data_IF_764341546126
#
_entry.id   IF_764341546126
#
_cell.length_a   1.000
_cell.length_b   1.000
_cell.length_c   1.000
_cell.angle_alpha   90.00
_cell.angle_beta   90.00
_cell.angle_gamma   90.00
#
_symmetry.space_group_name_H-M   'P 1'
#
loop_
_entity.id
_entity.type
_entity.pdbx_description
1 polymer ?
#
# COMPACT_ATOMS: atom_id res chain seq x y z
N UNK A 1 5.22 -15.26 -28.40
CA UNK A 1 6.11 -14.81 -26.80
C UNK A 1 5.37 -15.06 -25.86
N UNK A 2 4.40 -14.29 -25.91
CA UNK A 2 3.37 -14.48 -24.05
C UNK A 2 2.75 -15.87 -23.85
N UNK A 3 2.72 -16.46 -24.53
CA UNK A 3 1.53 -17.93 -24.11
C UNK A 3 2.42 -18.95 -23.90
N UNK A 4 4.01 -19.02 -24.49
CA UNK A 4 4.92 -20.22 -23.37
C UNK A 4 5.19 -20.17 -22.10
N UNK A 5 5.01 -18.78 -21.49
CA UNK A 5 5.67 -18.41 -20.52
C UNK A 5 4.57 -18.72 -19.41
N UNK A 6 2.98 -18.97 -20.15
CA UNK A 6 2.41 -18.94 -18.82
C UNK A 6 2.12 -20.25 -18.41
N UNK A 7 2.94 -21.13 -18.71
CA UNK A 7 2.94 -22.71 -18.49
C UNK A 7 3.67 -23.08 -17.22
N UNK A 8 4.51 -21.80 -17.64
CA UNK A 8 6.12 -22.08 -16.42
C UNK A 8 5.83 -20.54 -15.34
N UNK A 9 4.77 -19.94 -15.32
CA UNK A 9 4.43 -18.77 -14.33
C UNK A 9 4.28 -19.52 -12.84
N UNK A 10 4.40 -19.09 -11.85
CA UNK A 10 3.76 -20.03 -10.75
C UNK A 10 1.78 -19.61 -10.84
N UNK A 11 1.55 -20.34 -10.62
CA UNK A 11 -0.21 -19.61 -10.34
C UNK A 11 -0.60 -18.35 -9.67
N UNK A 12 -1.19 -17.75 -10.56
CA UNK A 12 -1.55 -16.20 -10.13
C UNK A 12 -2.05 -16.31 -8.62
N UNK A 13 -2.11 -16.11 -7.50
CA UNK A 13 -3.26 -15.83 -6.22
C UNK A 13 -4.86 -15.67 -6.67
N UNK A 14 -5.28 -16.93 -6.01
CA UNK A 14 -6.72 -16.45 -6.70
C UNK A 14 -7.69 -15.14 -5.48
N UNK A 15 -7.01 -14.65 -4.91
CA UNK A 15 -7.41 -13.86 -3.68
C UNK A 15 -6.40 -13.04 -3.07
N UNK A 16 -6.65 -12.12 -2.33
CA UNK A 16 -6.12 -11.20 -1.58
C UNK A 16 -5.08 -11.73 -0.50
N UNK A 17 -6.13 -13.35 0.17
CA UNK A 17 -5.35 -14.20 1.19
C UNK A 17 -4.32 -15.11 0.72
N UNK A 18 -4.97 -15.58 -0.24
CA UNK A 18 -4.00 -16.71 -0.67
C UNK A 18 -2.14 -15.56 -1.15
N UNK A 19 -2.78 -14.64 -1.92
CA UNK A 19 -1.96 -13.50 -1.89
C UNK A 19 -1.02 -13.52 -0.09
N UNK A 20 -1.09 -12.90 0.31
CA UNK A 20 -0.97 -12.78 1.90
C UNK A 20 -0.06 -13.93 2.69
N UNK A 21 -0.40 -15.59 2.28
CA UNK A 21 -0.07 -16.67 2.42
C UNK A 21 0.96 -16.43 1.70
N UNK A 22 1.46 -16.68 0.52
CA UNK A 22 2.36 -16.43 -0.30
C UNK A 22 3.46 -15.46 0.09
N UNK A 23 3.28 -14.50 0.65
CA UNK A 23 4.47 -13.29 1.05
C UNK A 23 4.88 -13.93 2.44
N UNK A 24 3.65 -14.53 3.53
CA UNK A 24 4.55 -14.53 4.47
C UNK A 24 5.14 -16.03 4.63
N UNK A 25 4.89 -17.21 3.38
CA UNK A 25 5.97 -17.92 3.14
C UNK A 25 7.14 -17.60 2.46
N UNK A 26 7.31 -16.28 1.83
CA UNK A 26 9.02 -15.63 1.17
C UNK A 26 9.68 -14.74 2.26
N UNK A 27 10.82 -14.39 1.67
CA UNK A 27 11.39 -13.79 2.25
C UNK A 27 11.18 -11.96 2.03
N UNK A 28 9.79 -11.67 1.60
CA UNK A 28 9.65 -10.41 1.58
C UNK A 28 8.73 -9.86 2.40
N UNK A 29 8.84 -10.80 3.41
CA UNK A 29 8.26 -10.24 5.36
C UNK A 29 9.26 -8.82 5.49
N UNK A 30 10.16 -8.59 5.19
CA UNK A 30 10.87 -7.20 5.42
C UNK A 30 10.41 -6.16 5.18
N UNK A 31 9.57 -6.35 4.02
CA UNK A 31 8.57 -5.40 3.75
C UNK A 31 7.72 -5.31 3.59
N UNK A 32 6.84 -6.67 4.48
CA UNK A 32 4.88 -6.96 4.38
C UNK A 32 5.26 -6.76 6.20
N UNK A 33 3.84 -5.92 5.72
CA UNK A 33 3.12 -4.93 7.23
C UNK A 33 1.86 -5.43 7.41
N UNK A 34 1.54 -6.37 6.85
CA UNK A 34 0.17 -6.87 7.50
C UNK A 34 -0.66 -6.74 6.48
N UNK A 35 -1.83 -7.53 7.00
CA UNK A 35 -3.09 -7.22 6.20
C UNK A 35 -4.28 -5.71 7.28
N UNK A 36 -5.36 -5.53 6.31
CA UNK A 36 -6.43 -4.88 7.04
C UNK A 36 -7.72 -6.10 6.36
N UNK A 37 -8.75 -5.74 6.89
CA UNK A 37 -10.11 -6.08 6.21
C UNK A 37 -10.87 -5.32 6.83
N UNK A 38 -12.05 -4.72 5.88
CA UNK A 38 -13.24 -4.69 6.15
C UNK A 38 -14.25 -4.61 5.58
N UNK A 39 -15.10 -6.18 6.36
CA UNK A 39 -16.26 -6.47 5.22
C UNK A 39 -15.38 -7.68 4.33
N UNK A 40 -15.95 -7.30 3.15
CA UNK A 40 -15.12 -8.23 2.03
C UNK A 40 -14.07 -7.38 1.44
N UNK A 41 -13.85 -6.22 1.95
CA UNK A 41 -12.18 -5.34 1.42
C UNK A 41 -11.26 -5.99 1.97
N UNK A 42 -9.71 -5.80 1.46
CA UNK A 42 -8.17 -6.12 1.79
C UNK A 42 -7.61 -5.31 1.12
N UNK A 43 -6.92 -4.51 2.43
CA UNK A 43 -5.53 -3.60 2.08
C UNK A 43 -4.65 -4.32 2.70
N UNK A 44 -3.57 -4.74 1.42
CA UNK A 44 -2.36 -5.24 1.98
C UNK A 44 -0.85 -4.24 1.85
N UNK A 45 -0.48 -4.37 3.12
CA UNK A 45 0.79 -3.19 3.12
C UNK A 45 2.26 -3.80 3.33
N UNK A 46 2.49 -2.69 2.72
CA UNK A 46 3.91 -2.85 2.24
C UNK A 46 4.85 -1.42 2.54
N UNK A 47 6.53 -1.37 3.57
CA UNK A 47 6.85 -0.40 3.10
C UNK A 47 8.14 -1.32 4.08
N UNK A 48 9.38 -0.46 3.57
CA UNK A 48 10.34 -0.86 4.19
C UNK A 48 10.59 -0.53 5.82
N UNK A 49 10.96 -1.87 6.68
CA UNK A 49 11.43 -1.66 7.91
C UNK A 49 12.48 -0.88 8.73
N UNK A 50 13.64 -0.23 7.56
CA UNK A 50 14.39 0.74 7.60
C UNK A 50 13.99 2.17 7.02
N UNK A 51 12.96 2.46 6.98
CA UNK A 51 12.13 4.10 7.07
C UNK A 51 12.33 4.12 8.33
N UNK A 52 13.45 4.32 8.88
CA UNK A 52 13.55 5.41 10.03
C UNK A 52 13.67 6.97 9.44
N UNK A 53 13.09 6.76 8.45
CA UNK A 53 13.02 8.16 7.98
C UNK A 53 12.77 9.23 9.15
N UNK A 54 13.50 10.09 9.50
CA UNK A 54 12.82 10.85 10.45
C UNK A 54 11.21 11.57 10.39
N UNK A 55 10.42 10.93 10.11
CA UNK A 55 9.09 10.83 10.10
C UNK A 55 8.31 12.06 11.09
N UNK A 56 9.35 12.34 12.08
CA UNK A 56 9.13 13.82 12.98
C UNK A 56 9.22 14.99 11.92
N UNK A 57 10.01 14.84 10.75
CA UNK A 57 10.94 16.14 9.81
C UNK A 57 9.40 16.01 8.59
N UNK A 58 8.98 14.90 8.45
CA UNK A 58 7.90 14.63 7.02
C UNK A 58 6.67 15.87 7.50
N UNK A 59 7.23 16.88 6.65
CA UNK A 59 5.84 18.08 6.70
C UNK A 59 4.69 17.75 5.58
N UNK A 60 4.77 16.81 4.38
CA UNK A 60 4.45 16.60 3.19
C UNK A 60 4.21 15.53 2.71
N UNK A 61 3.00 14.71 3.15
CA UNK A 61 2.94 13.40 2.37
C UNK A 61 1.88 13.56 1.32
N UNK A 62 2.12 12.48 0.10
CA UNK A 62 1.31 12.59 -1.17
C UNK A 62 0.88 11.24 -1.34
N UNK A 63 -0.72 11.30 -2.05
CA UNK A 63 -0.88 9.92 -2.28
C UNK A 63 -1.46 9.58 -4.09
N UNK A 64 -1.07 8.41 -4.40
CA UNK A 64 -1.11 8.41 -5.43
C UNK A 64 -1.62 6.67 -6.23
N UNK A 65 -2.69 7.03 -6.89
CA UNK A 65 -3.76 5.74 -7.04
C UNK A 65 -3.42 5.28 -8.35
N UNK A 66 -2.48 3.97 -8.47
CA UNK A 66 -2.54 2.99 -9.84
C UNK A 66 -3.58 2.16 -9.93
N UNK A 67 -4.38 2.14 -11.34
CA UNK A 67 -5.25 1.05 -11.30
C UNK A 67 -4.90 -0.09 -12.38
N UNK A 68 -4.18 0.15 -13.34
CA UNK A 68 -4.16 -0.25 -14.62
C UNK A 68 -2.48 -1.30 -14.52
N UNK A 69 -2.01 -1.01 -13.81
CA UNK A 69 -0.90 -2.39 -13.65
C UNK A 69 -0.79 -3.18 -12.13
N UNK A 70 -1.97 -3.48 -11.81
CA UNK A 70 -2.40 -4.47 -10.59
C UNK A 70 -2.75 -5.51 -10.96
N UNK A 71 -2.29 -6.81 -10.05
CA UNK A 71 -2.88 -7.76 -10.50
C UNK A 71 -4.66 -8.37 -9.62
N UNK A 72 -4.87 -8.86 -11.23
CA UNK A 72 -6.38 -8.82 -11.41
C UNK A 72 -7.13 -9.15 -9.39
N UNK A 73 -6.69 -9.87 -8.80
CA UNK A 73 -7.35 -9.80 -7.36
C UNK A 73 -7.47 -7.96 -6.71
N UNK A 74 -6.84 -6.96 -6.96
CA UNK A 74 -6.36 -5.18 -6.31
C UNK A 74 -7.02 -4.81 -7.40
N UNK A 75 -8.03 -3.65 -6.40
CA UNK A 75 -8.57 -2.36 -7.60
C UNK A 75 -7.75 -1.70 -8.14
N UNK A 76 -6.55 -1.14 -6.82
CA UNK A 76 -5.58 -0.65 -7.12
C UNK A 76 -4.24 -0.63 -6.53
N UNK A 77 -3.23 -0.18 -6.51
CA UNK A 77 -1.58 -0.23 -5.69
C UNK A 77 -1.51 1.58 -5.28
N UNK A 78 -2.05 1.70 -4.14
CA UNK A 78 -2.12 3.24 -3.77
C UNK A 78 -0.56 2.96 -3.00
N UNK A 79 -0.20 4.31 -3.37
CA UNK A 79 1.23 4.46 -3.14
C UNK A 79 1.40 5.86 -2.39
N UNK A 80 1.88 6.04 -1.01
CA UNK A 80 2.15 7.25 -0.13
C UNK A 80 3.51 7.81 -0.20
N UNK A 81 3.57 8.91 -0.71
CA UNK A 81 4.69 9.49 -0.75
C UNK A 81 5.43 10.19 0.27
N UNK A 82 6.54 10.55 0.86
CA UNK A 82 6.77 11.50 2.17
C UNK A 82 8.13 12.22 1.09
N UNK A 83 8.00 13.86 1.35
CA UNK A 83 8.83 14.76 1.27
C UNK A 83 9.97 14.31 1.93
N UNK A 84 11.21 14.45 1.57
CA UNK A 84 12.66 14.19 2.65
C UNK A 84 13.48 15.34 2.17
N UNK A 85 13.70 16.56 2.51
CA UNK A 85 14.40 17.82 1.93
C UNK A 85 13.57 18.14 1.13
N UNK A 86 14.72 18.26 -0.18
CA UNK A 86 14.00 18.65 -1.04
C UNK A 86 13.12 17.50 -2.35
N UNK A 87 13.03 16.08 -1.98
CA UNK A 87 13.05 15.07 -2.73
C UNK A 87 11.59 14.34 -2.37
N UNK A 88 10.61 14.10 -2.88
CA UNK A 88 9.53 13.62 -2.71
C UNK A 88 10.17 11.50 -2.90
N UNK A 89 9.68 10.67 -2.36
CA UNK A 89 9.93 9.38 -2.49
C UNK A 89 8.96 8.69 -1.90
N UNK A 90 8.40 7.40 -2.53
CA UNK A 90 7.58 6.75 -1.87
C UNK A 90 8.09 6.02 -1.08
N UNK A 91 7.24 6.37 -0.15
CA UNK A 91 7.55 5.32 1.24
C UNK A 91 6.82 4.52 1.75
N UNK A 92 5.54 4.42 0.83
CA UNK A 92 4.36 3.10 1.73
C UNK A 92 3.38 3.00 0.14
N UNK A 93 3.52 1.22 0.17
CA UNK A 93 2.26 1.22 -0.49
C UNK A 93 1.63 0.33 -0.18
N UNK A 94 0.66 0.33 -0.93
CA UNK A 94 -0.56 -0.54 -0.10
C UNK A 94 -1.25 -1.07 -1.77
N UNK A 95 -2.22 -2.43 -1.10
CA UNK A 95 -2.67 -3.23 -2.83
C UNK A 95 -3.94 -3.37 -2.10
N UNK A 96 -4.89 -2.78 -2.92
CA UNK A 96 -6.20 -2.48 -2.22
C UNK A 96 -7.00 -3.50 -3.15
N UNK A 97 -8.33 -4.17 -2.71
CA UNK A 97 -9.64 -4.66 -3.58
C UNK A 97 -10.45 -3.78 -3.54
N UNK A 98 -10.62 -2.47 -3.04
CA UNK A 98 -11.42 -1.32 -3.35
C UNK A 98 -10.86 0.01 -3.09
N UNK A 99 -11.95 1.04 -3.73
CA UNK A 99 -11.43 2.47 -3.24
C UNK A 99 -12.81 3.07 -2.03
N UNK A 100 -13.36 2.23 -1.47
CA UNK A 100 -14.00 2.63 -0.08
C UNK A 100 -13.31 3.62 0.56
N UNK A 101 -13.40 4.50 1.44
CA UNK A 101 -12.79 5.63 2.34
C UNK A 101 -12.57 4.86 3.72
N UNK A 102 -13.52 3.70 4.16
CA UNK A 102 -13.36 2.96 5.19
C UNK A 102 -12.15 1.81 5.06
N UNK A 103 -11.94 1.71 3.48
CA UNK A 103 -10.43 0.66 3.58
C UNK A 103 -9.11 1.34 3.66
N UNK A 104 -8.98 2.71 3.01
CA UNK A 104 -7.95 3.64 3.50
C UNK A 104 -7.85 4.13 4.72
N UNK A 105 -9.22 4.88 5.45
CA UNK A 105 -9.27 5.04 6.87
C UNK A 105 -8.72 3.73 7.85
N UNK A 106 -8.74 2.64 7.59
CA UNK A 106 -8.50 1.39 8.23
C UNK A 106 -6.57 1.16 8.03
N UNK A 107 -6.64 1.24 6.59
CA UNK A 107 -5.20 1.07 6.24
C UNK A 107 -3.95 2.14 6.65
N UNK A 108 -4.52 3.21 7.01
CA UNK A 108 -3.96 4.29 7.69
C UNK A 108 -4.15 4.63 9.24
N UNK A 109 -4.94 3.84 9.79
CA UNK A 109 -4.68 3.37 11.29
C UNK A 109 -4.01 1.79 11.26
N UNK A 110 -3.50 1.39 10.50
CA UNK A 110 -2.62 0.49 10.51
C UNK A 110 -1.08 0.58 10.30
N UNK A 111 -0.76 1.97 9.28
CA UNK A 111 0.27 2.38 9.18
C UNK A 111 0.40 3.60 10.60
N UNK A 112 -0.11 3.84 10.90
CA UNK A 112 -0.01 4.93 12.11
C UNK A 112 0.70 3.97 13.26
N UNK A 113 -0.10 2.61 13.28
CA UNK A 113 -0.03 1.83 14.34
C UNK A 113 1.62 1.72 14.64
N UNK A 114 2.08 1.01 13.13
CA UNK A 114 3.81 0.57 12.98
C UNK A 114 4.46 1.74 12.97
N UNK A 115 4.40 3.33 12.43
CA UNK A 115 5.07 4.59 12.42
C UNK A 115 4.48 5.28 13.33
N UNK A 116 4.37 5.65 14.32
CA UNK A 116 3.11 6.89 15.23
C UNK A 116 3.94 7.66 14.70
N UNK A 117 5.36 8.07 14.51
CA UNK A 117 5.95 9.30 14.41
C UNK A 117 5.08 9.80 13.06
N UNK A 118 4.52 9.52 11.91
CA UNK A 118 4.46 10.06 10.33
C UNK A 118 3.45 10.85 11.55
N UNK A 119 3.12 12.06 11.28
CA UNK A 119 2.96 13.43 11.75
C UNK A 119 2.63 14.44 10.22
N UNK A 120 2.27 14.16 9.00
CA UNK A 120 2.53 15.25 8.09
C UNK A 120 1.69 16.30 8.20
N UNK A 121 1.98 17.60 8.41
CA UNK A 121 0.74 19.21 8.32
C UNK A 121 0.12 19.10 7.34
N UNK A 122 0.94 18.32 5.72
CA UNK A 122 0.03 19.34 4.74
C UNK A 122 -0.28 17.38 4.27
N UNK A 123 -1.37 16.71 3.25
CA UNK A 123 -1.33 15.86 2.71
C UNK A 123 -2.58 16.09 1.44
N UNK A 124 -1.61 15.91 0.12
CA UNK A 124 -2.42 15.99 -1.26
C UNK A 124 -2.59 14.74 -1.61
N UNK A 125 -3.97 14.77 -2.06
CA UNK A 125 -4.29 13.40 -2.50
C UNK A 125 -4.62 14.04 -4.44
N UNK A 126 -4.48 12.81 -5.24
CA UNK A 126 -5.58 13.33 -6.44
C UNK A 126 -7.18 12.76 -6.24
N UNK A 127 -8.04 13.44 -7.08
CA UNK A 127 -9.23 13.22 -6.53
C UNK A 127 -10.47 11.99 -6.69
N UNK A 128 -9.84 11.32 -5.48
CA UNK A 128 -9.97 10.21 -4.97
C UNK A 128 -11.61 10.77 -4.10
N UNK A 129 -12.59 10.36 -3.70
CA UNK A 129 -13.52 10.87 -3.09
C UNK A 129 -13.39 9.85 -1.34
N UNK A 130 -12.34 8.56 -1.32
CA UNK A 130 -12.44 8.02 -0.08
C UNK A 130 -10.73 8.80 0.54
N UNK A 131 -10.59 10.04 -0.57
CA UNK A 131 -9.36 10.08 0.55
C UNK A 131 -9.33 11.55 1.11
N UNK A 132 -10.66 12.52 0.58
CA UNK A 132 -10.93 13.75 0.81
C UNK A 132 -10.97 13.79 2.56
N UNK A 133 -11.72 12.84 3.28
CA UNK A 133 -12.07 12.94 4.90
C UNK A 133 -11.20 12.39 5.68
N UNK A 134 -9.69 12.07 4.93
CA UNK A 134 -8.63 11.65 5.25
C UNK A 134 -7.34 12.56 6.14
#
# INVERSE_FOLDING_TARGET
MYRARREIEPPIPKDATEFCQLIVSSDFDIYYKGEVQVGCETGVIFFSGKIKISLSEVDHIYFDGTFYTVPSQFYQLWTIFARIGRNVLPVIHCLLTSKHEEIYTTVLARIHEHVPQLKPIHGMSDWEKGVRNL
#
